data_IF_134342233932
#
_entry.id   IF_134342233932
#
_cell.length_a   1.000
_cell.length_b   1.000
_cell.length_c   1.000
_cell.angle_alpha   90.00
_cell.angle_beta   90.00
_cell.angle_gamma   90.00
#
_symmetry.space_group_name_H-M   'P 1'
#
loop_
_entity.id
_entity.type
_entity.pdbx_description
1 polymer ?
#
# COMPACT_ATOMS: atom_id res chain seq x y z
N UNK A 1 15.64 -23.06 -2.15
CA UNK A 1 15.17 -23.36 -3.49
C UNK A 1 16.36 -23.82 -4.06
N UNK A 2 15.69 -24.66 -5.34
CA UNK A 2 16.38 -24.93 -6.64
C UNK A 2 16.93 -23.66 -7.40
N UNK A 3 18.24 -23.74 -8.20
CA UNK A 3 18.31 -22.80 -9.23
C UNK A 3 17.84 -23.18 -10.49
N UNK A 4 17.06 -23.82 -10.65
CA UNK A 4 16.09 -24.30 -11.78
C UNK A 4 15.20 -23.39 -11.71
N UNK A 5 14.45 -23.66 -10.48
CA UNK A 5 13.08 -22.89 -10.50
C UNK A 5 13.25 -21.08 -10.25
N UNK A 6 14.54 -20.77 -9.93
CA UNK A 6 14.77 -19.30 -9.80
C UNK A 6 15.18 -18.68 -11.26
N UNK A 7 16.05 -19.84 -12.08
CA UNK A 7 15.98 -19.47 -13.28
C UNK A 7 14.89 -19.43 -14.11
N UNK A 8 13.54 -19.99 -14.24
CA UNK A 8 12.71 -20.02 -15.20
C UNK A 8 11.78 -18.51 -14.71
N UNK A 9 11.74 -18.81 -13.32
CA UNK A 9 11.07 -17.34 -12.97
C UNK A 9 11.47 -16.03 -13.31
N UNK A 10 13.30 -16.11 -13.21
CA UNK A 10 13.71 -15.10 -13.83
C UNK A 10 13.69 -14.78 -15.43
N UNK A 11 13.55 -15.70 -16.38
CA UNK A 11 13.43 -15.69 -16.91
C UNK A 11 12.22 -15.10 -17.88
N UNK A 12 11.36 -15.39 -17.37
CA UNK A 12 10.08 -14.90 -17.56
C UNK A 12 9.62 -13.30 -16.95
N UNK A 13 9.83 -13.12 -15.64
CA UNK A 13 10.45 -11.46 -15.72
C UNK A 13 10.90 -10.88 -16.65
N UNK A 14 12.07 -11.29 -17.27
CA UNK A 14 12.83 -10.71 -17.67
C UNK A 14 12.42 -10.47 -19.81
N UNK A 15 11.65 -11.08 -19.85
CA UNK A 15 10.73 -11.55 -21.07
C UNK A 15 9.79 -10.35 -20.96
N UNK A 16 8.77 -10.69 -19.80
CA UNK A 16 7.73 -9.10 -19.75
C UNK A 16 8.68 -7.46 -19.17
N UNK A 17 9.64 -7.43 -18.91
CA UNK A 17 10.16 -6.35 -18.63
C UNK A 17 11.75 -6.53 -19.35
N UNK A 18 11.53 -6.31 -20.91
CA UNK A 18 13.18 -7.09 -21.89
C UNK A 18 13.28 -5.44 -21.93
N UNK A 19 12.26 -4.33 -22.01
CA UNK A 19 12.24 -3.03 -22.91
C UNK A 19 13.22 -2.61 -21.79
N UNK A 20 13.35 -2.49 -20.42
CA UNK A 20 13.59 -1.18 -19.45
C UNK A 20 15.03 -1.79 -19.13
N UNK A 21 15.52 -0.37 -19.00
CA UNK A 21 17.22 -0.23 -19.01
C UNK A 21 17.42 -0.15 -17.33
N UNK A 22 18.28 -1.20 -17.02
CA UNK A 22 18.65 -2.02 -15.99
C UNK A 22 20.10 -1.07 -15.65
N UNK A 23 20.72 -1.15 -14.52
CA UNK A 23 22.01 -0.61 -14.02
C UNK A 23 22.18 -1.57 -13.07
N UNK A 24 23.98 -1.31 -13.13
CA UNK A 24 24.46 -2.16 -12.60
C UNK A 24 24.73 -1.69 -10.67
N UNK A 25 24.80 -2.51 -10.28
CA UNK A 25 24.87 -1.93 -8.56
C UNK A 25 25.80 -1.36 -8.22
N UNK A 26 27.10 -2.09 -8.58
CA UNK A 26 28.84 -1.44 -8.63
C UNK A 26 28.88 -0.16 -9.53
N UNK A 27 29.14 -0.51 -10.46
CA UNK A 27 29.54 -0.20 -11.91
C UNK A 27 29.02 1.18 -12.45
N UNK A 28 27.40 1.05 -12.04
CA UNK A 28 26.37 2.20 -12.22
C UNK A 28 26.37 2.12 -13.82
N UNK A 29 26.97 1.20 -14.07
CA UNK A 29 27.05 0.89 -15.80
C UNK A 29 25.33 0.57 -16.30
N UNK A 30 24.95 1.32 -17.46
CA UNK A 30 23.18 0.62 -17.86
C UNK A 30 23.38 -0.39 -19.02
N UNK A 31 22.48 -0.68 -18.88
CA UNK A 31 22.27 -1.74 -20.24
C UNK A 31 20.73 -2.01 -20.28
N UNK A 32 20.99 -2.48 -21.52
CA UNK A 32 19.61 -3.62 -22.01
C UNK A 32 19.49 -4.89 -22.01
N UNK A 33 18.56 -5.78 -21.19
CA UNK A 33 17.93 -7.13 -21.82
C UNK A 33 17.53 -6.91 -23.34
N UNK A 34 18.16 -7.87 -24.29
CA UNK A 34 18.05 -7.45 -25.67
C UNK A 34 17.37 -8.77 -26.43
N UNK A 35 17.77 -10.04 -24.99
CA UNK A 35 17.04 -11.76 -25.87
C UNK A 35 17.41 -12.09 -24.63
N UNK A 36 16.25 -13.42 -24.67
CA UNK A 36 16.42 -13.90 -23.07
C UNK A 36 15.96 -15.70 -23.69
N UNK A 37 17.13 -16.54 -23.34
CA UNK A 37 16.89 -18.05 -24.19
C UNK A 37 17.13 -19.00 -22.46
N UNK A 38 16.69 -19.93 -22.77
CA UNK A 38 17.42 -21.09 -21.62
C UNK A 38 18.45 -21.10 -21.06
N UNK A 39 19.20 -21.36 -21.79
CA UNK A 39 21.06 -20.72 -21.32
C UNK A 39 21.25 -19.70 -21.42
N UNK A 40 20.87 -18.16 -21.53
CA UNK A 40 21.63 -17.30 -21.52
C UNK A 40 20.83 -16.14 -21.81
N UNK A 41 21.18 -14.93 -21.24
CA UNK A 41 20.32 -13.69 -21.34
C UNK A 41 21.61 -12.98 -22.24
N UNK A 42 21.36 -12.43 -23.11
CA UNK A 42 21.71 -11.43 -23.89
C UNK A 42 21.35 -9.72 -23.77
N UNK A 43 22.57 -9.30 -23.36
CA UNK A 43 22.64 -7.82 -22.93
C UNK A 43 23.20 -6.89 -23.37
N UNK A 44 22.82 -5.72 -24.10
CA UNK A 44 23.59 -4.93 -24.72
C UNK A 44 23.80 -3.34 -23.82
N UNK A 45 24.80 -2.82 -23.44
CA UNK A 45 25.23 -1.44 -23.42
C UNK A 45 24.63 -0.71 -24.07
N UNK A 46 24.65 0.69 -23.70
CA UNK A 46 25.23 1.74 -24.30
C UNK A 46 26.17 2.27 -25.29
N UNK A 47 27.18 1.30 -24.75
CA UNK A 47 28.30 1.43 -26.08
C UNK A 47 27.52 0.58 -26.87
N UNK A 48 27.14 0.31 -26.94
CA UNK A 48 26.55 -0.42 -28.50
C UNK A 48 27.15 -2.06 -28.12
N UNK A 49 27.75 -2.89 -26.98
CA UNK A 49 28.45 -3.83 -26.89
C UNK A 49 27.39 -4.97 -26.15
N UNK A 50 26.97 -5.31 -27.31
CA UNK A 50 26.27 -6.97 -26.98
C UNK A 50 27.37 -7.95 -25.84
N UNK A 51 26.71 -8.56 -25.45
CA UNK A 51 27.31 -9.56 -24.20
C UNK A 51 26.50 -10.60 -23.72
N UNK A 52 26.66 -11.86 -24.19
CA UNK A 52 26.28 -12.85 -23.41
C UNK A 52 26.12 -13.48 -22.58
N UNK A 53 25.16 -13.43 -21.56
CA UNK A 53 25.00 -14.14 -20.11
C UNK A 53 25.14 -15.36 -19.82
N UNK A 54 25.75 -16.30 -19.53
CA UNK A 54 25.60 -17.62 -19.43
C UNK A 54 25.32 -18.40 -17.85
N UNK A 55 23.93 -18.86 -18.36
CA UNK A 55 23.39 -19.50 -17.11
C UNK A 55 24.13 -20.30 -15.65
N UNK A 56 25.31 -20.72 -16.49
CA UNK A 56 25.97 -21.25 -15.26
C UNK A 56 26.91 -20.19 -14.55
N UNK A 57 26.73 -19.09 -14.61
CA UNK A 57 27.64 -17.89 -13.91
C UNK A 57 26.14 -17.47 -12.96
N UNK A 58 25.56 -17.62 -13.76
CA UNK A 58 24.14 -17.09 -12.50
C UNK A 58 23.58 -18.13 -11.60
N UNK A 59 23.69 -19.07 -11.98
CA UNK A 59 24.06 -20.42 -10.83
C UNK A 59 24.94 -20.34 -9.73
N UNK A 60 26.44 -19.99 -10.11
CA UNK A 60 27.27 -19.64 -9.17
C UNK A 60 27.00 -18.73 -8.44
N UNK A 61 26.64 -17.22 -8.84
CA UNK A 61 26.15 -16.56 -8.00
C UNK A 61 25.21 -16.70 -7.14
N UNK A 62 24.37 -17.41 -7.58
CA UNK A 62 22.66 -17.69 -6.73
C UNK A 62 23.11 -18.81 -5.72
N UNK A 63 24.51 -19.94 -5.73
CA UNK A 63 24.58 -20.60 -4.80
C UNK A 63 25.42 -19.52 -3.55
N UNK A 64 26.25 -18.58 -4.09
CA UNK A 64 26.99 -17.79 -3.14
C UNK A 64 26.32 -16.81 -2.48
N UNK A 65 24.97 -16.74 -2.88
CA UNK A 65 23.90 -15.87 -2.33
C UNK A 65 23.21 -16.86 -1.07
N UNK A 66 22.98 -17.79 -1.57
CA UNK A 66 22.42 -18.53 -0.80
C UNK A 66 23.15 -19.77 0.53
N UNK A 67 24.74 -19.06 0.16
CA UNK A 67 25.31 -20.22 1.00
C UNK A 67 25.95 -18.77 2.08
N UNK A 68 25.36 -17.55 1.83
CA UNK A 68 25.69 -16.47 2.63
C UNK A 68 24.64 -16.08 3.94
N UNK A 69 24.68 -16.40 5.09
CA UNK A 69 24.05 -15.98 6.04
C UNK A 69 23.27 -14.02 6.27
N UNK A 70 24.28 -13.50 6.00
CA UNK A 70 24.04 -11.64 5.76
C UNK A 70 23.82 -11.65 4.58
N UNK A 71 23.50 -12.32 3.69
CA UNK A 71 23.62 -12.06 2.06
C UNK A 71 24.72 -11.68 1.69
N UNK A 72 25.40 -11.14 0.30
CA UNK A 72 26.46 -11.72 -0.27
C UNK A 72 26.79 -10.31 -0.86
N UNK A 73 27.60 -9.74 -0.45
CA UNK A 73 28.31 -8.43 -0.43
C UNK A 73 29.34 -8.54 -2.22
N UNK A 74 28.25 -7.35 -3.03
CA UNK A 74 28.61 -7.08 -4.31
C UNK A 74 29.76 -6.43 -4.34
N UNK A 75 30.52 -6.40 -3.49
CA UNK A 75 32.29 -5.73 -3.68
C UNK A 75 33.22 -6.42 -4.21
N UNK A 76 32.74 -7.92 -3.48
CA UNK A 76 33.21 -8.98 -3.66
C UNK A 76 32.88 -9.71 -5.29
N UNK A 77 32.37 -9.01 -6.01
CA UNK A 77 32.30 -9.17 -7.35
C UNK A 77 33.20 -8.70 -7.66
N UNK A 78 34.11 -9.84 -8.82
CA UNK A 78 34.51 -9.23 -10.36
C UNK A 78 33.70 -7.94 -10.91
N UNK A 79 34.14 -7.26 -11.81
CA UNK A 79 33.96 -6.18 -12.30
C UNK A 79 32.93 -6.43 -13.38
N UNK A 80 33.74 -7.24 -13.94
CA UNK A 80 32.74 -8.55 -15.55
C UNK A 80 31.50 -9.13 -14.59
N UNK A 81 30.89 -9.27 -13.18
CA UNK A 81 30.28 -9.78 -12.95
C UNK A 81 28.83 -9.14 -12.16
N UNK A 82 29.02 -8.25 -12.08
CA UNK A 82 28.26 -7.06 -11.50
C UNK A 82 26.94 -7.04 -11.98
N UNK A 83 27.09 -6.59 -13.83
CA UNK A 83 25.83 -7.80 -14.21
C UNK A 83 25.28 -8.47 -14.31
N UNK A 84 25.24 -9.71 -13.73
CA UNK A 84 24.89 -10.96 -13.23
C UNK A 84 24.06 -10.52 -12.24
N UNK A 85 24.57 -9.83 -11.00
CA UNK A 85 23.36 -9.12 -9.76
C UNK A 85 22.43 -8.14 -10.07
N UNK A 86 22.86 -7.21 -11.41
CA UNK A 86 21.95 -6.65 -11.54
C UNK A 86 20.73 -7.47 -12.21
N UNK A 87 20.93 -8.59 -13.29
CA UNK A 87 20.02 -9.03 -13.75
C UNK A 87 19.60 -10.17 -12.52
N UNK A 88 19.85 -11.16 -12.02
CA UNK A 88 19.26 -11.61 -10.70
C UNK A 88 18.79 -11.02 -9.48
N UNK A 89 18.59 -9.44 -9.67
CA UNK A 89 17.69 -9.08 -9.05
C UNK A 89 16.25 -8.36 -9.73
N UNK A 90 16.47 -8.83 -10.69
CA UNK A 90 14.67 -8.67 -11.26
C UNK A 90 14.01 -9.83 -10.51
N UNK A 91 15.01 -11.06 -10.36
CA UNK A 91 13.81 -12.27 -9.83
C UNK A 91 13.33 -11.37 -8.66
N UNK A 92 12.06 -12.08 -8.51
CA UNK A 92 11.07 -10.94 -6.80
C UNK A 92 11.69 -11.93 -5.50
N UNK A 93 12.59 -13.14 -5.73
CA UNK A 93 13.12 -13.22 -4.36
C UNK A 93 14.35 -12.90 -4.05
N UNK A 94 14.83 -12.15 -5.48
CA UNK A 94 16.44 -11.64 -4.43
C UNK A 94 16.41 -9.95 -4.42
N UNK A 95 16.51 -9.77 -3.50
CA UNK A 95 16.90 -8.22 -2.97
C UNK A 95 18.04 -7.73 -2.93
N UNK A 96 17.98 -6.69 -3.88
CA UNK A 96 19.49 -5.95 -4.01
C UNK A 96 19.44 -4.63 -2.73
N UNK A 97 20.04 -4.77 -1.42
CA UNK A 97 20.14 -3.75 -0.73
C UNK A 97 20.14 -2.20 -1.04
N UNK A 98 19.39 -1.35 -0.36
CA UNK A 98 19.21 0.09 -0.66
C UNK A 98 20.44 0.58 -0.87
N UNK A 99 21.96 0.37 -0.22
CA UNK A 99 23.25 0.88 -0.26
C UNK A 99 23.52 -0.17 -2.16
N UNK A 100 22.87 -0.56 -2.77
CA UNK A 100 23.64 -1.60 -3.90
C UNK A 100 25.27 -2.33 -3.69
N UNK A 101 25.60 -2.92 -1.86
CA UNK A 101 26.04 -3.40 -1.94
C UNK A 101 26.16 -4.64 -1.39
N UNK A 102 24.99 -5.28 -0.70
CA UNK A 102 24.71 -6.64 -0.64
C UNK A 102 23.36 -7.21 -1.42
N UNK A 103 23.32 -8.52 -2.21
CA UNK A 103 22.55 -9.20 -2.19
C UNK A 103 22.07 -10.27 -1.55
N UNK A 104 20.45 -10.34 -0.93
CA UNK A 104 20.42 -11.46 -0.57
C UNK A 104 19.14 -12.07 -0.96
N UNK A 105 18.91 -13.49 -0.71
CA UNK A 105 17.88 -13.73 -0.58
C UNK A 105 16.65 -13.25 -0.26
N UNK A 106 15.63 -12.59 -0.45
CA UNK A 106 14.26 -12.12 0.41
C UNK A 106 14.50 -13.92 0.98
N UNK A 107 13.84 -13.73 2.13
CA UNK A 107 13.74 -15.08 3.15
C UNK A 107 12.41 -14.75 2.42
N UNK A 108 11.52 -15.80 1.74
CA UNK A 108 10.63 -16.57 1.84
C UNK A 108 10.46 -16.76 2.98
N UNK A 109 9.53 -15.99 3.57
CA UNK A 109 8.95 -16.68 5.26
C UNK A 109 8.55 -17.78 4.65
N UNK A 110 9.44 -19.11 4.71
CA UNK A 110 8.75 -20.37 5.26
C UNK A 110 7.74 -20.01 6.05
N UNK A 111 6.73 -20.46 5.97
CA UNK A 111 5.63 -19.46 6.14
C UNK A 111 5.44 -19.93 8.21
N UNK A 112 6.18 -18.93 8.48
CA UNK A 112 6.52 -19.15 9.79
C UNK A 112 5.76 -19.79 10.42
N UNK A 113 6.41 -21.10 11.09
CA UNK A 113 5.79 -22.02 11.73
C UNK A 113 5.05 -21.08 12.91
N UNK A 114 3.51 -21.81 12.98
CA UNK A 114 2.68 -20.30 13.39
C UNK A 114 3.43 -19.49 14.26
N UNK A 115 4.12 -17.97 14.02
CA UNK A 115 5.02 -18.15 15.27
C UNK A 115 3.50 -17.15 15.62
N UNK A 116 3.39 -17.12 17.25
CA UNK A 116 2.42 -17.55 18.31
C UNK A 116 1.78 -15.70 17.87
N UNK A 117 1.12 -15.89 17.02
CA UNK A 117 0.32 -14.26 16.29
C UNK A 117 -0.21 -14.03 17.49
N UNK A 118 0.09 -12.60 18.26
CA UNK A 118 -0.16 -11.67 19.21
C UNK A 118 -1.16 -10.84 18.79
N UNK A 119 -2.34 -10.86 19.14
CA UNK A 119 -3.41 -9.95 19.35
C UNK A 119 -2.69 -8.98 19.13
N UNK A 120 -2.80 -7.75 18.03
CA UNK A 120 -2.21 -6.43 18.52
C UNK A 120 -3.28 -5.20 19.24
N UNK A 121 -3.25 -4.53 20.21
CA UNK A 121 -4.10 -3.68 20.48
C UNK A 121 -3.97 -2.63 19.88
N UNK A 122 -5.17 -2.83 18.76
CA UNK A 122 -5.74 -1.94 17.50
C UNK A 122 -6.67 -2.02 17.65
N UNK A 123 -7.85 -1.30 17.49
CA UNK A 123 -9.14 -0.73 17.61
C UNK A 123 -9.93 -1.50 15.99
N UNK A 124 -9.29 -1.39 15.02
CA UNK A 124 -9.63 -1.86 13.75
C UNK A 124 -9.54 -3.59 14.12
N UNK A 125 -8.07 -3.94 13.99
CA UNK A 125 -8.25 -5.19 14.96
C UNK A 125 -9.44 -5.67 15.53
N UNK A 126 -9.91 -5.45 16.31
CA UNK A 126 -11.04 -6.06 16.84
C UNK A 126 -12.25 -5.78 15.76
N UNK A 127 -12.38 -4.78 15.62
CA UNK A 127 -14.00 -4.10 14.59
C UNK A 127 -13.54 -4.65 12.81
N UNK A 128 -12.44 -5.18 12.30
CA UNK A 128 -12.52 -5.89 11.16
C UNK A 128 -12.77 -7.75 11.96
N UNK A 129 -12.20 -7.96 12.93
CA UNK A 129 -12.75 -9.54 13.41
C UNK A 129 -14.53 -9.60 13.45
N UNK A 130 -14.79 -8.65 14.18
CA UNK A 130 -16.48 -8.75 14.44
C UNK A 130 -16.88 -8.04 12.78
N UNK A 131 -16.45 -7.80 12.22
CA UNK A 131 -17.02 -7.39 10.63
C UNK A 131 -17.35 -8.74 10.04
N UNK A 132 -15.55 -9.20 9.84
CA UNK A 132 -15.89 -11.00 9.54
C UNK A 132 -16.66 -11.77 9.90
N UNK A 133 -16.89 -12.01 11.17
CA UNK A 133 -18.20 -12.63 12.02
C UNK A 133 -19.29 -12.19 11.17
N UNK A 134 -19.62 -11.41 11.32
CA UNK A 134 -20.80 -10.46 10.69
C UNK A 134 -21.39 -10.95 9.66
N UNK A 135 -20.05 -11.00 8.68
CA UNK A 135 -20.22 -11.20 6.88
C UNK A 135 -20.48 -13.09 6.73
N UNK A 136 -19.54 -13.47 8.25
CA UNK A 136 -19.99 -15.06 7.82
C UNK A 136 -20.94 -15.67 8.28
N UNK A 137 -21.93 -15.30 9.17
CA UNK A 137 -23.41 -15.05 9.56
C UNK A 137 -24.25 -14.77 8.75
N UNK A 138 -24.10 -13.81 8.17
CA UNK A 138 -25.08 -13.26 7.58
C UNK A 138 -24.94 -13.22 5.93
N UNK A 139 -26.26 -13.36 4.73
CA UNK A 139 -25.87 -13.48 3.41
C UNK A 139 -25.96 -12.49 2.95
N UNK A 140 -24.46 -11.36 2.61
CA UNK A 140 -24.60 -10.15 2.22
C UNK A 140 -24.61 -10.16 0.91
N UNK A 141 -24.96 -10.93 0.41
CA UNK A 141 -25.23 -10.98 -1.50
C UNK A 141 -26.67 -10.72 -0.97
N UNK A 142 -27.24 -10.81 -0.79
CA UNK A 142 -28.68 -10.11 -0.65
C UNK A 142 -29.20 -9.26 0.33
N UNK A 143 -28.53 -7.73 0.41
CA UNK A 143 -28.86 -7.18 1.23
C UNK A 143 -30.44 -6.63 1.22
N UNK A 144 -31.06 -6.98 0.33
CA UNK A 144 -32.61 -6.05 0.34
C UNK A 144 -33.39 -7.14 1.10
N UNK A 145 -32.85 -8.51 1.28
CA UNK A 145 -33.84 -9.68 2.08
C UNK A 145 -33.23 -9.28 3.40
N UNK A 146 -32.02 -8.84 3.65
CA UNK A 146 -31.68 -8.53 5.10
C UNK A 146 -32.66 -8.00 5.90
N UNK A 147 -32.45 -7.95 7.29
CA UNK A 147 -33.44 -7.53 8.31
C UNK A 147 -32.70 -6.23 8.52
N UNK A 148 -33.56 -5.44 8.97
CA UNK A 148 -33.16 -4.28 9.01
C UNK A 148 -32.18 -3.67 10.82
N UNK A 149 -32.32 -4.83 11.73
CA UNK A 149 -31.20 -4.77 12.52
C UNK A 149 -29.65 -5.58 12.09
N UNK A 150 -29.93 -6.33 11.23
CA UNK A 150 -28.79 -7.23 10.83
C UNK A 150 -27.72 -5.74 9.86
N UNK A 151 -28.90 -4.86 8.52
CA UNK A 151 -28.30 -3.47 7.85
C UNK A 151 -27.85 -2.56 8.77
N UNK A 152 -28.68 -2.02 10.04
CA UNK A 152 -27.67 -1.33 11.43
C UNK A 152 -26.25 -1.88 11.79
N UNK A 153 -26.34 -2.91 11.87
CA UNK A 153 -24.95 -4.22 12.55
C UNK A 153 -24.42 -3.77 11.62
N UNK A 154 -24.50 -4.16 10.24
CA UNK A 154 -23.46 -4.26 9.33
C UNK A 154 -22.76 -2.77 8.75
N UNK A 155 -23.94 -1.91 8.65
CA UNK A 155 -23.81 -0.30 8.44
C UNK A 155 -22.29 0.25 9.76
N UNK A 156 -22.60 -0.19 11.19
CA UNK A 156 -22.17 0.11 11.80
C UNK A 156 -20.70 -0.04 12.08
N UNK A 157 -20.57 -1.77 12.16
CA UNK A 157 -19.21 -2.44 11.74
C UNK A 157 -18.78 -1.94 10.66
N UNK A 158 -18.90 -1.49 9.48
CA UNK A 158 -17.92 -1.01 8.09
C UNK A 158 -18.05 0.11 8.75
N UNK A 159 -18.50 1.39 9.21
CA UNK A 159 -18.16 2.64 9.71
C UNK A 159 -17.16 2.79 10.49
N UNK A 160 -17.23 1.34 11.70
CA UNK A 160 -16.01 1.36 12.57
C UNK A 160 -14.36 1.33 12.01
N UNK A 161 -14.69 0.20 11.35
CA UNK A 161 -13.53 -0.27 10.40
C UNK A 161 -13.10 0.81 9.16
N UNK A 162 -13.87 1.40 8.40
CA UNK A 162 -13.52 2.35 7.53
C UNK A 162 -12.78 3.19 8.53
N UNK A 163 -13.27 3.91 9.57
CA UNK A 163 -12.75 5.16 10.59
C UNK A 163 -11.53 4.38 11.17
N UNK A 164 -11.31 3.89 11.58
CA UNK A 164 -10.29 3.30 12.39
C UNK A 164 -9.01 3.06 11.63
N UNK A 165 -9.25 1.99 10.36
CA UNK A 165 -8.21 1.45 9.40
C UNK A 165 -7.78 3.44 8.61
N UNK A 166 -8.76 3.89 8.58
CA UNK A 166 -8.17 5.57 8.13
C UNK A 166 -7.33 6.31 9.50
N UNK A 167 -7.58 6.00 10.26
CA UNK A 167 -6.89 6.68 11.60
C UNK A 167 -5.62 5.93 11.34
N UNK A 168 -5.51 4.24 11.54
CA UNK A 168 -4.05 3.86 11.29
C UNK A 168 -3.47 3.95 9.70
N UNK A 169 -4.20 4.71 8.54
CA UNK A 169 -3.27 5.07 7.66
C UNK A 169 -2.69 5.92 7.62
N UNK A 170 -3.70 7.06 8.53
CA UNK A 170 -3.11 8.11 8.67
C UNK A 170 -1.61 8.36 9.32
N UNK A 171 -1.52 7.63 10.42
CA UNK A 171 -0.52 7.23 11.20
C UNK A 171 0.53 6.80 10.88
N UNK A 172 0.60 5.82 9.78
CA UNK A 172 1.35 5.19 8.80
C UNK A 172 1.86 6.08 7.93
N UNK A 173 0.93 7.13 7.24
CA UNK A 173 1.54 7.95 6.36
C UNK A 173 2.01 8.56 6.61
N UNK A 174 2.53 10.07 8.45
CA UNK A 174 2.96 10.66 8.79
C UNK A 174 4.16 10.17 8.77
N UNK A 175 4.66 8.97 9.68
CA UNK A 175 5.52 8.41 9.56
C UNK A 175 6.11 7.88 7.91
N UNK A 176 5.45 7.74 6.92
CA UNK A 176 6.23 7.59 5.37
C UNK A 176 6.46 8.80 5.32
N UNK A 177 5.64 9.55 5.26
CA UNK A 177 6.42 11.21 4.86
C UNK A 177 7.44 11.63 5.64
N UNK A 178 7.66 11.21 6.79
CA UNK A 178 9.60 11.29 7.07
C UNK A 178 10.38 10.91 6.64
N UNK A 179 10.15 9.71 5.77
CA UNK A 179 10.87 8.78 5.28
C UNK A 179 11.30 9.03 3.87
N UNK A 180 9.88 8.97 3.24
CA UNK A 180 9.66 9.08 1.43
C UNK A 180 10.72 10.53 1.11
N UNK A 181 11.62 10.51 0.07
CA UNK A 181 11.90 11.11 -0.48
C UNK A 181 10.81 11.56 -1.78
N UNK A 182 10.99 13.23 -2.41
CA UNK A 182 10.12 13.56 -3.25
C UNK A 182 10.31 12.67 -4.62
N UNK A 183 9.04 12.48 -5.27
CA UNK A 183 9.02 12.05 -6.52
C UNK A 183 9.34 11.22 -7.11
N UNK A 184 9.72 9.57 -5.95
CA UNK A 184 9.79 8.40 -6.21
C UNK A 184 9.26 8.02 -5.50
N UNK A 185 8.54 6.81 -5.84
CA UNK A 185 7.75 5.28 -5.72
C UNK A 185 8.66 4.69 -4.25
N UNK A 186 7.93 4.06 -3.66
CA UNK A 186 8.91 3.02 -3.14
C UNK A 186 7.64 1.65 -3.00
N UNK A 187 8.13 0.57 -3.73
CA UNK A 187 7.78 -0.40 -3.45
C UNK A 187 7.43 -1.25 -2.78
N UNK A 188 6.64 -2.14 -2.11
CA UNK A 188 6.36 -2.87 -0.93
C UNK A 188 5.33 -4.13 -1.79
N UNK A 189 5.14 -5.61 -0.63
CA UNK A 189 4.45 -6.46 -1.26
C UNK A 189 3.32 -6.86 -1.74
N UNK A 190 2.32 -5.25 -1.10
CA UNK A 190 1.05 -4.79 -1.41
C UNK A 190 0.99 -3.28 -2.81
N UNK A 191 1.84 -2.89 -2.88
CA UNK A 191 1.90 -1.93 -3.63
C UNK A 191 2.93 -1.21 -3.54
N UNK A 192 2.84 0.42 -4.08
CA UNK A 192 3.76 1.30 -3.96
C UNK A 192 2.81 2.50 -3.13
N UNK A 193 4.15 3.04 -2.46
CA UNK A 193 3.39 4.86 -2.21
C UNK A 193 4.52 5.86 -2.74
N UNK A 194 4.01 7.14 -2.63
CA UNK A 194 5.37 8.29 -3.32
C UNK A 194 4.73 9.57 -2.49
N UNK A 195 5.60 10.12 -1.83
CA UNK A 195 5.38 11.26 -1.53
C UNK A 195 4.92 12.55 -2.67
N UNK A 196 3.81 12.97 -2.85
CA UNK A 196 3.58 14.25 -3.24
C UNK A 196 3.46 15.40 -2.33
N UNK A 197 3.07 16.72 -3.38
CA UNK A 197 2.81 18.26 -2.87
C UNK A 197 1.05 18.28 -3.46
N UNK A 198 0.34 18.99 -2.65
CA UNK A 198 -0.92 19.48 -2.90
C UNK A 198 -0.34 20.88 -2.47
N UNK A 199 -0.62 22.08 -3.92
CA UNK A 199 -0.76 23.52 -3.23
C UNK A 199 -2.27 23.85 -3.87
N UNK A 200 -2.28 24.48 -3.12
CA UNK A 200 -3.79 25.33 -2.35
C UNK A 200 -3.66 26.63 -2.25
N UNK A 201 -4.23 27.31 -3.23
CA UNK A 201 -4.41 28.88 -3.37
C UNK A 201 -5.56 29.74 -2.78
N UNK A 202 -5.48 30.26 -1.76
CA UNK A 202 -6.77 31.39 -1.93
C UNK A 202 -6.82 32.72 -1.87
N UNK A 203 -7.32 33.60 -2.36
CA UNK A 203 -7.31 34.85 -1.94
C UNK A 203 -7.00 35.55 -1.27
N UNK A 204 -6.11 36.34 -0.31
CA UNK A 204 -5.89 37.28 0.70
C UNK A 204 -7.37 38.08 0.81
N UNK A 205 -7.69 38.36 2.17
CA UNK A 205 -8.88 39.26 2.24
C UNK A 205 -9.09 40.94 1.99
N UNK A 206 -9.74 40.85 0.92
CA UNK A 206 -10.64 42.18 0.06
C UNK A 206 -9.84 43.21 0.25
N UNK A 207 -9.98 43.61 0.94
CA UNK A 207 -9.19 44.56 1.35
C UNK A 207 -7.29 44.97 1.44
N UNK A 208 -7.05 43.47 1.79
CA UNK A 208 -5.48 43.46 1.23
C UNK A 208 -5.19 43.48 0.00
N UNK A 209 -5.97 42.61 -0.45
CA UNK A 209 -5.97 42.42 -2.39
C UNK A 209 -5.75 43.89 -2.81
N UNK A 210 -7.24 44.53 -2.64
CA UNK A 210 -7.43 46.10 -2.94
C UNK A 210 -6.07 46.76 -2.71
N UNK A 211 -5.71 46.95 -1.61
CA UNK A 211 -4.80 47.83 -1.15
C UNK A 211 -3.07 47.54 -1.67
N UNK A 212 -3.22 46.31 -2.26
CA UNK A 212 -1.28 45.65 -2.69
C UNK A 212 -1.73 46.09 -4.39
N UNK A 213 -2.86 46.20 -4.85
CA UNK A 213 -2.97 46.40 -6.40
C UNK A 213 -3.20 47.68 -6.51
N UNK A 214 -3.60 48.43 -5.60
CA UNK A 214 -3.54 50.04 -5.90
C UNK A 214 -2.12 50.40 -5.60
N UNK A 215 -1.30 49.99 -4.69
CA UNK A 215 0.02 50.33 -4.51
C UNK A 215 0.46 49.65 -5.78
N UNK A 216 0.34 48.92 -6.47
CA UNK A 216 0.99 48.63 -7.95
C UNK A 216 0.41 49.68 -9.02
N UNK A 217 -0.14 50.73 -8.80
CA UNK A 217 -0.86 51.61 -9.90
C UNK A 217 -1.94 50.92 -10.67
N UNK A 218 -2.93 50.14 -10.16
CA UNK A 218 -3.94 49.01 -10.34
C UNK A 218 -4.89 50.21 -9.91
N UNK A 219 -5.77 50.15 -11.03
CA UNK A 219 -6.60 51.27 -10.01
C UNK A 219 -8.03 50.49 -9.50
N UNK A 220 -8.32 50.41 -7.88
CA UNK A 220 -9.37 50.06 -7.13
C UNK A 220 -10.66 49.46 -7.76
N UNK A 221 -10.88 50.52 -8.71
CA UNK A 221 -12.75 50.75 -8.99
C UNK A 221 -12.88 50.06 -10.04
N UNK A 222 -11.34 49.60 -10.88
CA UNK A 222 -11.79 48.67 -11.99
C UNK A 222 -12.01 46.98 -11.61
N UNK A 223 -12.07 46.71 -10.09
CA UNK A 223 -12.15 45.48 -9.41
C UNK A 223 -13.24 45.58 -8.57
N UNK A 224 -14.36 45.67 -8.98
CA UNK A 224 -15.73 45.81 -7.87
C UNK A 224 -15.51 44.75 -7.39
N UNK A 225 -15.38 43.67 -7.66
CA UNK A 225 -15.20 42.48 -6.72
C UNK A 225 -13.75 41.67 -6.80
N UNK A 226 -13.12 41.20 -5.91
CA UNK A 226 -12.05 41.12 -6.13
C UNK A 226 -12.40 39.13 -6.70
N UNK A 227 -12.25 38.98 -8.09
CA UNK A 227 -12.52 38.00 -8.17
C UNK A 227 -11.11 37.38 -8.71
N UNK A 228 -10.94 35.66 -8.05
CA UNK A 228 -9.73 34.83 -8.45
C UNK A 228 -8.67 35.38 -9.46
N UNK A 229 -9.90 34.92 -10.80
CA UNK A 229 -9.49 35.40 -12.93
C UNK A 229 -8.90 36.55 -12.89
N UNK A 230 -9.81 37.66 -12.04
CA UNK A 230 -9.32 38.78 -12.15
C UNK A 230 -8.11 39.81 -11.53
N UNK A 231 -7.73 39.03 -10.34
CA UNK A 231 -6.41 39.24 -9.82
C UNK A 231 -5.69 38.66 -10.46
N UNK A 232 -5.37 37.00 -11.01
CA UNK A 232 -4.64 36.48 -11.89
C UNK A 232 -3.97 37.15 -13.14
N UNK A 233 -5.15 38.16 -13.88
CA UNK A 233 -4.94 39.20 -15.02
C UNK A 233 -4.06 39.98 -14.50
N UNK A 234 -4.19 40.93 -13.31
CA UNK A 234 -3.89 41.85 -12.67
C UNK A 234 -2.10 41.40 -12.60
N UNK A 235 -1.90 40.01 -12.08
CA UNK A 235 -0.51 39.88 -11.42
C UNK A 235 0.21 39.43 -12.67
N UNK A 236 -0.25 39.09 -13.90
CA UNK A 236 0.48 39.01 -15.33
C UNK A 236 0.63 40.12 -15.84
N UNK A 237 0.33 41.37 -15.31
CA UNK A 237 0.99 42.64 -16.20
C UNK A 237 1.45 43.57 -15.00
N UNK A 238 1.66 42.81 -14.13
CA UNK A 238 2.55 44.11 -12.82
C UNK A 238 3.23 43.46 -12.14
N UNK A 239 4.26 43.41 -11.35
CA UNK A 239 5.55 43.51 -11.10
C UNK A 239 4.69 42.48 -9.35
N UNK A 240 3.93 42.65 -8.97
CA UNK A 240 3.09 41.49 -7.69
C UNK A 240 3.82 40.63 -7.89
N UNK A 241 3.63 39.57 -6.88
CA UNK A 241 3.88 38.24 -6.76
C UNK A 241 2.61 37.51 -6.35
N UNK A 242 2.61 36.56 -6.47
CA UNK A 242 0.91 35.47 -6.06
C UNK A 242 1.05 35.75 -4.71
N UNK A 243 2.08 35.79 -3.76
CA UNK A 243 2.26 35.71 -2.60
C UNK A 243 1.81 37.17 -1.98
N UNK A 244 1.67 37.97 -2.96
CA UNK A 244 1.33 39.47 -2.24
C UNK A 244 -0.06 39.16 -1.91
N UNK A 245 -1.28 38.37 -2.88
CA UNK A 245 -2.26 38.95 -2.73
C UNK A 245 -2.94 37.44 -2.56
N UNK A 246 -2.72 36.33 -2.93
CA UNK A 246 -3.13 34.57 -1.88
C UNK A 246 -2.35 34.42 -1.30
N UNK A 247 -2.96 33.66 -0.07
CA UNK A 247 -2.55 33.03 1.11
C UNK A 247 -2.19 31.62 0.30
N UNK A 248 -1.08 30.81 0.36
CA UNK A 248 0.02 29.45 -0.70
C UNK A 248 -0.22 28.69 0.77
N UNK A 249 -1.03 27.49 0.82
CA UNK A 249 -0.82 26.62 1.24
C UNK A 249 -0.72 25.54 0.95
N UNK A 250 0.99 24.85 0.83
CA UNK A 250 1.67 23.54 0.08
C UNK A 250 1.11 22.81 1.66
N UNK A 251 1.20 21.57 0.85
CA UNK A 251 0.64 20.10 1.76
C UNK A 251 1.12 18.75 1.46
N UNK A 252 2.09 18.19 1.75
CA UNK A 252 2.91 17.10 1.38
C UNK A 252 1.41 16.40 1.97
N UNK A 253 1.33 14.58 0.96
CA UNK A 253 0.74 13.77 1.34
C UNK A 253 1.36 12.66 0.84
N UNK A 254 1.23 11.13 1.30
CA UNK A 254 1.62 10.07 0.74
C UNK A 254 0.74 9.59 -0.31
N UNK A 255 0.77 9.62 -1.69
CA UNK A 255 0.22 9.12 -2.47
C UNK A 255 0.51 7.41 -2.86
N UNK A 256 -0.71 6.65 -2.75
CA UNK A 256 -1.05 4.75 -3.82
C UNK A 256 -0.83 5.60 -4.77
N UNK A 257 0.29 4.94 -5.34
CA UNK A 257 0.63 4.49 -6.64
C UNK A 257 -0.03 3.35 -7.22
N UNK A 258 0.72 2.15 -7.30
CA UNK A 258 0.25 0.70 -7.60
C UNK A 258 -0.13 0.24 -6.12
N UNK A 259 -0.85 -0.85 -6.79
CA UNK A 259 -1.35 -1.71 -6.26
C UNK A 259 -1.30 -3.25 -6.58
N UNK A 260 -0.82 -4.13 -5.91
CA UNK A 260 -0.44 -5.47 -6.42
C UNK A 260 -1.60 -6.38 -6.06
N UNK A 261 -2.66 -6.61 -6.51
CA UNK A 261 -3.55 -7.88 -6.28
C UNK A 261 -3.05 -8.60 -6.29
N UNK A 262 -2.51 -9.56 -7.35
CA UNK A 262 -1.95 -11.20 -7.66
C UNK A 262 -1.54 -11.26 -6.83
N UNK A 263 -0.30 -10.41 -5.78
CA UNK A 263 0.22 -11.13 -4.81
C UNK A 263 -0.68 -11.00 -3.19
N UNK A 264 -1.77 -10.16 -3.07
CA UNK A 264 -2.87 -10.32 -2.10
C UNK A 264 -3.79 -11.80 -2.05
N UNK A 265 -4.07 -11.67 -3.12
CA UNK A 265 -4.61 -12.80 -3.50
C UNK A 265 -4.08 -14.41 -3.13
N UNK A 266 -2.67 -14.31 -3.69
CA UNK A 266 -1.69 -15.18 -3.18
C UNK A 266 -1.91 -15.65 -2.10
N UNK A 267 -1.47 -14.33 -1.29
CA UNK A 267 -1.70 -14.52 1.04
C UNK A 267 -2.54 -15.31 1.16
N UNK A 268 -3.70 -14.30 0.34
CA UNK A 268 -5.39 -14.56 1.05
C UNK A 268 -5.63 -15.99 1.05
N UNK A 269 -4.99 -16.37 -0.38
CA UNK A 269 -5.29 -18.06 -0.27
C UNK A 269 -4.31 -18.87 0.34
N UNK A 270 -3.41 -18.77 0.54
CA UNK A 270 -2.18 -19.47 1.78
C UNK A 270 -3.14 -19.17 3.13
N UNK A 271 -3.75 -18.11 3.24
CA UNK A 271 -4.27 -17.87 4.76
C UNK A 271 -5.36 -18.94 4.57
N UNK A 272 -6.11 -19.08 4.28
CA UNK A 272 -7.39 -20.06 3.63
C UNK A 272 -7.35 -21.39 3.77
N UNK A 273 -6.02 -21.54 3.43
CA UNK A 273 -5.04 -23.09 2.96
C UNK A 273 -5.36 -23.02 4.67
N UNK A 274 -3.94 -22.31 5.21
CA UNK A 274 -3.85 -23.00 6.67
C UNK A 274 -4.86 -22.49 7.72
N UNK A 275 -5.90 -21.80 7.60
CA UNK A 275 -7.17 -22.06 8.09
C UNK A 275 -7.89 -23.39 7.93
N UNK A 276 -8.18 -23.88 6.71
CA UNK A 276 -8.92 -25.26 6.74
C UNK A 276 -8.12 -26.25 7.05
N UNK A 277 -6.90 -26.17 7.11
CA UNK A 277 -5.63 -27.38 7.69
C UNK A 277 -6.09 -27.29 8.90
N UNK A 278 -6.29 -26.74 9.94
CA UNK A 278 -6.24 -26.14 10.90
C UNK A 278 -7.69 -26.64 11.80
N UNK A 279 -9.23 -26.72 11.06
CA UNK A 279 -10.27 -26.75 11.78
C UNK A 279 -10.13 -28.31 11.85
N UNK A 280 -10.08 -28.10 13.45
CA UNK A 280 -10.66 -29.53 13.97
C UNK A 280 -11.65 -29.52 14.38
N UNK A 281 -12.48 -31.14 13.98
CA UNK A 281 -13.92 -31.44 15.41
C UNK A 281 -14.23 -30.51 16.00
N UNK A 282 -12.89 -30.31 17.32
CA UNK A 282 -13.42 -29.52 18.50
C UNK A 282 -13.70 -27.97 17.66
N UNK A 283 -12.94 -27.44 17.29
CA UNK A 283 -13.50 -26.16 16.94
C UNK A 283 -14.82 -25.90 16.40
N UNK A 284 -15.14 -27.04 16.03
CA UNK A 284 -17.02 -26.60 15.49
C UNK A 284 -17.67 -26.70 16.46
N UNK A 285 -17.50 -27.60 17.78
CA UNK A 285 -18.21 -27.94 18.65
C UNK A 285 -18.29 -26.22 19.38
N UNK A 286 -16.86 -25.69 19.33
CA UNK A 286 -16.86 -24.54 20.26
C UNK A 286 -17.51 -23.51 19.44
N UNK A 287 -17.62 -23.17 18.44
CA UNK A 287 -18.28 -22.45 17.22
C UNK A 287 -19.97 -22.43 17.68
N UNK A 288 -20.30 -23.91 18.04
CA UNK A 288 -21.69 -24.30 17.94
C UNK A 288 -22.00 -23.25 19.59
N UNK A 289 -21.16 -23.80 20.91
CA UNK A 289 -21.51 -23.42 21.52
C UNK A 289 -21.43 -21.90 22.33
N UNK A 290 -20.31 -20.89 21.25
CA UNK A 290 -20.72 -19.58 21.05
C UNK A 290 -22.26 -19.18 20.68
N UNK A 291 -21.94 -19.94 19.61
CA UNK A 291 -24.11 -19.54 18.86
C UNK A 291 -24.51 -19.59 20.18
N UNK A 292 -24.74 -20.67 20.79
CA UNK A 292 -25.96 -20.56 21.65
C UNK A 292 -25.62 -19.43 22.94
N UNK A 293 -24.64 -19.36 23.70
CA UNK A 293 -24.32 -18.17 24.14
C UNK A 293 -24.38 -16.85 23.76
N UNK A 294 -23.95 -16.59 22.35
CA UNK A 294 -24.69 -14.98 21.59
C UNK A 294 -26.07 -15.25 21.58
N UNK A 295 -26.67 -16.22 21.15
CA UNK A 295 -28.30 -16.11 20.93
C UNK A 295 -29.22 -15.92 23.05
N UNK A 296 -28.32 -16.47 23.81
CA UNK A 296 -28.99 -16.26 25.10
C UNK A 296 -28.52 -14.98 25.40
N UNK A 297 -27.41 -14.53 24.80
CA UNK A 297 -27.03 -12.99 25.70
C UNK A 297 -28.11 -11.78 24.92
N UNK A 298 -28.27 -12.14 23.29
CA UNK A 298 -29.50 -11.42 22.33
C UNK A 298 -31.10 -11.87 23.34
N UNK A 299 -31.29 -13.00 23.80
CA UNK A 299 -32.45 -12.96 24.69
C UNK A 299 -32.85 -12.31 25.98
N UNK A 300 -31.14 -11.78 26.73
CA UNK A 300 -31.31 -11.18 27.71
C UNK A 300 -31.08 -9.55 27.57
N UNK A 301 -30.08 -9.18 26.02
CA UNK A 301 -29.94 -8.05 26.40
C UNK A 301 -31.14 -6.93 25.02
N UNK A 302 -32.01 -8.01 24.59
CA UNK A 302 -32.68 -7.76 23.56
C UNK A 302 -33.83 -7.30 24.53
N UNK A 303 -34.11 -6.04 24.00
CA UNK A 303 -35.60 -4.89 24.31
C UNK A 303 -36.59 -5.47 24.38
N UNK A 304 -36.78 -5.80 25.84
CA UNK A 304 -38.08 -6.26 26.25
C UNK A 304 -38.93 -4.87 25.87
N UNK A 305 -39.30 -4.89 24.85
CA UNK A 305 -40.05 -3.17 23.95
C UNK A 305 -41.49 -3.19 25.55
N UNK A 306 -40.96 -1.75 25.78
CA UNK A 306 -41.82 -1.54 26.93
C UNK A 306 -43.69 -1.39 26.57
N UNK A 307 -43.71 -2.19 26.35
CA UNK A 307 -45.38 -2.35 25.95
C UNK A 307 -46.22 -3.10 27.10
N UNK A 308 -45.49 -3.70 28.15
CA UNK A 308 -46.05 -4.62 29.32
C UNK A 308 -46.20 -3.32 30.38
N UNK A 309 -45.60 -2.55 30.33
CA UNK A 309 -45.82 -1.63 31.57
C UNK A 309 -46.97 -0.54 31.62
N UNK A 310 -47.32 -0.41 30.18
CA UNK A 310 -48.46 0.16 29.81
C UNK A 310 -50.04 0.22 30.20
N UNK A 311 -49.99 -1.45 30.75
CA UNK A 311 -51.66 -1.74 30.54
C UNK A 311 -51.67 -1.58 32.45
N UNK A 312 -51.14 -0.93 33.36
CA UNK A 312 -51.47 -0.98 34.28
C UNK A 312 -51.38 0.60 35.21
N UNK A 313 -51.49 1.13 34.22
CA UNK A 313 -52.06 2.83 34.86
C UNK A 313 -53.51 3.47 34.08
N UNK A 314 -54.45 2.37 33.73
CA UNK A 314 -55.31 2.98 33.12
C UNK A 314 -56.35 1.99 33.50
N UNK A 315 -56.31 1.59 34.93
CA UNK A 315 -57.73 1.32 35.98
C UNK A 315 -57.49 2.22 37.56
N UNK A 316 -58.01 3.15 37.34
CA UNK A 316 -58.09 4.31 38.59
C UNK A 316 -58.86 5.29 38.27
N UNK A 317 -60.13 4.88 38.36
CA UNK A 317 -61.46 6.23 37.92
C UNK A 317 -62.10 6.04 38.59
#
# INVERSE_FOLDING_TARGET
MRFDEVWHTLLEELDASSSEALTTPTSRDRFRVTDVQEHRVVIEFVDGKARPLQREQFETLFRRIADAEDGFELDRLPPEADVYAAVLGQHPELEIGEDATVVREVERSDDPEPANRTEPDLDVYADALLLVDALERHDVTALEDAETETLVNLYTLCSDVQRNANDLRTDVSDVLLERLSHDRPVRSSYGSVQRTSRRTRSLKDDETVRAVLADAGIDPDRVTSVDPEKVDDALAVSELTESDVYDVDEREYVRKAEVDDERKETRLQGLKDQLAASDDDEADELRAEIEALEARIEELTGFESGSRFRSHSSAGR
#
